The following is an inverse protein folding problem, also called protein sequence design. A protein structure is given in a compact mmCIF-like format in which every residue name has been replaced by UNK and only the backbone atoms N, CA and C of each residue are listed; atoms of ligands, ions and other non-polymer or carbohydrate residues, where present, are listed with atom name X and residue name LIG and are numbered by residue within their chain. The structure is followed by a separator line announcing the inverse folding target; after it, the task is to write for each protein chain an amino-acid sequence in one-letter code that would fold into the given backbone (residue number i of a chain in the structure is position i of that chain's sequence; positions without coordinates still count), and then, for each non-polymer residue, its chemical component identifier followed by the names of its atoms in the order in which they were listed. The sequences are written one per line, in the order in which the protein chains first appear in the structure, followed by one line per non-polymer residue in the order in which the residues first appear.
data_IF_593921576123
#
_entry.id   IF_593921576123
#
_cell.length_a   1.000
_cell.length_b   1.000
_cell.length_c   1.000
_cell.angle_alpha   90.00
_cell.angle_beta   90.00
_cell.angle_gamma   90.00
#
_symmetry.space_group_name_H-M   'P 1'
#
loop_
_entity.id
_entity.type
_entity.pdbx_description
1 polymer ?
#
# COMPACT_ATOMS: atom_id res chain seq x y z
N UNK A 1 -14.38 -2.27 -6.79
CA UNK A 1 -13.32 -1.35 -6.11
C UNK A 1 -12.60 -1.10 -5.28
N UNK A 2 -11.45 -0.87 -5.64
CA UNK A 2 -10.44 -0.73 -4.04
C UNK A 2 -10.93 0.13 -3.19
N UNK A 3 -10.78 -0.11 -1.68
CA UNK A 3 -11.00 0.88 -1.18
C UNK A 3 -9.58 1.22 -0.35
N UNK A 4 -8.99 2.48 -0.27
CA UNK A 4 -7.96 2.68 0.35
C UNK A 4 -7.70 3.62 1.53
N UNK A 5 -7.67 2.73 2.83
CA UNK A 5 -7.36 3.95 3.87
C UNK A 5 -6.19 4.04 4.63
N UNK A 6 -5.86 5.36 4.95
CA UNK A 6 -4.28 5.84 5.64
C UNK A 6 -5.01 6.20 7.03
N UNK A 7 -4.61 5.49 8.05
CA UNK A 7 -4.46 5.45 9.72
C UNK A 7 -2.92 5.86 10.37
N UNK A 8 -2.50 6.92 11.15
CA UNK A 8 -1.85 6.77 11.99
C UNK A 8 -1.96 6.22 12.58
N UNK A 9 -1.20 5.07 13.18
CA UNK A 9 -0.60 4.37 14.01
C UNK A 9 -0.02 4.56 15.16
N UNK A 10 1.15 5.35 15.42
CA UNK A 10 1.55 5.88 16.16
C UNK A 10 2.59 6.84 15.52
N UNK A 11 3.11 7.73 16.53
CA UNK A 11 3.71 9.04 16.22
C UNK A 11 4.18 8.84 15.30
N UNK A 12 4.47 9.48 13.98
CA UNK A 12 5.48 9.11 12.71
C UNK A 12 4.97 7.64 11.87
N UNK A 13 4.02 7.34 11.99
CA UNK A 13 3.94 6.08 11.31
C UNK A 13 2.31 5.71 11.15
N UNK A 14 2.61 5.14 9.47
CA UNK A 14 0.98 5.14 8.99
C UNK A 14 0.79 3.94 8.70
N UNK A 15 -0.76 3.40 8.65
CA UNK A 15 -0.83 2.22 8.14
C UNK A 15 -1.55 2.43 7.16
N UNK A 16 -1.79 1.76 5.95
CA UNK A 16 -2.47 2.00 4.78
C UNK A 16 -2.79 0.49 4.18
N UNK A 17 -4.23 0.65 4.66
CA UNK A 17 -5.20 -0.75 4.17
C UNK A 17 -5.78 -0.14 3.05
N UNK A 18 -5.71 -1.56 2.44
CA UNK A 18 -5.86 -1.54 0.88
C UNK A 18 -6.93 -3.49 0.92
N UNK A 19 -8.26 -3.08 0.05
CA UNK A 19 -8.94 -4.60 0.17
C UNK A 19 -9.05 -4.61 -1.47
N UNK A 20 -8.51 -5.83 -1.73
CA UNK A 20 -8.63 -6.24 -3.15
C UNK A 20 -9.11 -7.94 -3.13
N UNK A 21 -9.80 -7.70 -3.84
CA UNK A 21 -10.96 -9.14 -3.98
C UNK A 21 -11.12 -10.05 -3.04
N UNK A 22 -11.67 -9.06 -1.98
CA UNK A 22 -12.10 -9.92 -0.37
C UNK A 22 -11.05 -9.72 0.70
N UNK A 23 -9.68 -9.73 0.02
CA UNK A 23 -8.45 -9.61 0.97
C UNK A 23 -8.05 -8.27 1.74
N UNK A 24 -7.90 -8.54 2.32
CA UNK A 24 -7.22 -6.82 3.24
C UNK A 24 -5.56 -6.99 3.30
N UNK A 25 -4.93 -6.26 3.31
CA UNK A 25 -3.96 -6.00 3.08
C UNK A 25 -3.59 -4.48 3.56
N UNK A 26 -2.24 -4.52 4.50
CA UNK A 26 -2.17 -3.51 5.69
C UNK A 26 -0.11 -3.40 5.45
N UNK A 27 0.11 -2.12 5.20
CA UNK A 27 1.71 -1.68 4.83
C UNK A 27 1.36 -0.69 6.10
N UNK A 28 2.76 -1.46 6.89
CA UNK A 28 3.18 -0.15 7.53
C UNK A 28 3.81 0.90 7.08
N UNK A 29 4.21 2.30 7.48
CA UNK A 29 5.33 2.69 6.94
C UNK A 29 5.82 3.66 8.06
N UNK A 30 6.98 3.93 8.15
CA UNK A 30 7.31 5.29 8.86
C UNK A 30 7.85 6.47 8.42
N UNK A 31 6.76 7.47 8.45
CA UNK A 31 6.86 8.76 7.92
C UNK A 31 8.50 9.51 7.89
N UNK A 32 9.31 9.25 8.96
CA UNK A 32 10.49 9.43 9.09
C UNK A 32 11.75 9.29 7.65
N UNK A 33 11.36 8.28 6.93
CA UNK A 33 11.82 7.37 5.50
C UNK A 33 11.06 8.97 4.82
N UNK A 34 10.28 9.27 4.78
CA UNK A 34 9.58 10.34 3.85
C UNK A 34 9.50 11.60 4.30
N UNK A 35 10.82 12.68 4.45
CA UNK A 35 10.68 13.62 4.71
C UNK A 35 9.94 14.61 3.86
N UNK A 36 9.06 14.42 2.53
CA UNK A 36 8.56 15.24 2.11
C UNK A 36 7.32 14.76 1.63
N UNK A 37 6.40 15.32 1.42
CA UNK A 37 4.75 14.56 0.49
C UNK A 37 5.18 14.45 -0.57
N UNK A 38 6.33 14.69 -1.89
CA UNK A 38 6.30 13.83 -2.57
C UNK A 38 7.24 12.66 -2.30
N UNK A 39 8.34 12.55 -1.41
CA UNK A 39 8.53 11.43 -0.86
C UNK A 39 7.84 10.29 -0.61
N UNK A 40 6.77 10.88 -0.17
CA UNK A 40 5.59 10.29 0.76
C UNK A 40 4.98 9.12 -0.43
N UNK A 41 4.39 10.16 -1.44
CA UNK A 41 3.57 9.68 -2.86
C UNK A 41 4.03 8.45 -3.41
N UNK A 42 6.06 8.67 -3.83
CA UNK A 42 6.77 8.05 -4.19
C UNK A 42 6.73 7.21 -3.66
N UNK A 43 7.19 6.51 -2.16
CA UNK A 43 7.06 5.34 -1.67
C UNK A 43 5.52 4.83 -1.29
N UNK A 44 4.62 5.26 -1.93
CA UNK A 44 3.27 4.76 -1.50
C UNK A 44 3.23 3.95 -3.02
N UNK A 45 3.46 4.86 -4.05
CA UNK A 45 3.65 4.30 -5.29
C UNK A 45 4.37 3.17 -6.04
N UNK A 46 5.95 3.00 -5.45
CA UNK A 46 6.54 1.83 -5.64
C UNK A 46 6.11 0.50 -4.85
N UNK A 47 5.19 1.22 -3.22
CA UNK A 47 4.57 -0.14 -2.60
C UNK A 47 3.48 -0.84 -3.18
N UNK A 48 2.61 0.31 -3.96
CA UNK A 48 1.50 -0.23 -4.84
C UNK A 48 1.83 -1.23 -6.10
N UNK A 49 3.38 -0.50 -6.51
CA UNK A 49 3.53 -1.82 -7.87
C UNK A 49 4.18 -3.09 -7.08
N UNK A 50 5.02 -3.13 -6.00
CA UNK A 50 5.33 -4.23 -5.17
C UNK A 50 4.56 -5.05 -4.90
N UNK A 51 3.08 -4.66 -3.88
CA UNK A 51 2.43 -5.49 -3.97
C UNK A 51 1.46 -5.77 -5.28
N UNK A 52 1.39 -5.23 -5.97
CA UNK A 52 0.66 -5.23 -7.26
C UNK A 52 1.00 -7.02 -7.48
N UNK A 53 2.79 -6.71 -7.64
CA UNK A 53 3.51 -7.20 -8.21
C UNK A 53 3.30 -9.15 -8.01
N UNK A 54 3.71 -8.63 -6.32
CA UNK A 54 3.83 -10.05 -5.33
C UNK A 54 2.08 -10.80 -5.51
N UNK A 55 1.04 -9.66 -5.54
CA UNK A 55 -0.10 -10.33 -5.79
C UNK A 55 -0.61 -11.04 -6.75
N UNK A 56 0.00 -10.82 -8.12
CA UNK A 56 0.08 -11.29 -9.27
C UNK A 56 0.21 -12.60 -9.70
N UNK A 57 1.72 -12.98 -9.05
CA UNK A 57 2.57 -14.15 -8.81
C UNK A 57 2.12 -15.22 -7.89
N UNK A 58 0.98 -14.55 -7.02
CA UNK A 58 0.36 -15.25 -5.88
C UNK A 58 -1.04 -16.39 -6.58
N UNK A 59 -1.10 -15.11 -7.62
CA UNK A 59 -2.84 -15.84 -8.30
C UNK A 59 -3.49 -14.94 -7.69
N UNK A 60 -3.60 -14.05 -6.60
CA UNK A 60 -4.40 -13.16 -5.92
C UNK A 60 -5.13 -11.95 -6.98
N UNK A 61 -4.33 -11.56 -7.81
CA UNK A 61 -4.58 -10.53 -8.64
C UNK A 61 -5.62 -10.95 -9.53
N UNK A 62 -6.53 -10.23 -10.20
CA UNK A 62 -7.24 -10.22 -11.34
C UNK A 62 -6.58 -10.20 -12.83
N UNK A 63 -6.34 -11.35 -13.20
CA UNK A 63 -5.01 -11.04 -15.34
C UNK A 63 -5.95 -10.45 -15.84
N UNK A 64 -5.91 -8.93 -16.00
CA UNK A 64 -6.31 -8.37 -16.78
C UNK A 64 -6.47 -8.61 -18.01
N UNK A 65 -7.33 -9.28 -18.56
CA UNK A 65 -7.61 -9.78 -19.81
C UNK A 65 -7.99 -8.41 -21.03
#
# INVERSE_FOLDING_TARGET
MAECTMTELAEGTIEVRLKLNGILYALGMELKEFPTEEALYRGLEEANECLTATLREQGHWPDDG
#
